data_IF_902384224553
#
_entry.id   IF_902384224553
#
_cell.length_a   1.000
_cell.length_b   1.000
_cell.length_c   1.000
_cell.angle_alpha   90.00
_cell.angle_beta   90.00
_cell.angle_gamma   90.00
#
_symmetry.space_group_name_H-M   'P 1'
#
loop_
_entity.id
_entity.type
_entity.pdbx_description
1 polymer ?
#
# COMPACT_ATOMS: atom_id res chain seq x y z
N UNK A 1 -8.34 -14.56 -14.07
CA UNK A 1 -9.07 -14.90 -12.76
C UNK A 1 -7.70 -16.26 -12.19
N UNK A 2 -7.42 -16.88 -12.80
CA UNK A 2 -6.18 -17.91 -12.09
C UNK A 2 -5.47 -17.42 -11.55
N UNK A 3 -4.79 -16.50 -12.31
CA UNK A 3 -3.49 -15.49 -11.57
C UNK A 3 -3.91 -13.97 -10.55
N UNK A 4 -5.02 -13.83 -10.09
CA UNK A 4 -5.58 -12.96 -9.61
C UNK A 4 -6.55 -13.50 -7.75
N UNK A 5 -7.09 -14.88 -8.28
CA UNK A 5 -8.23 -15.35 -7.69
C UNK A 5 -7.14 -15.64 -6.03
N UNK A 6 -5.70 -16.20 -6.35
CA UNK A 6 -4.83 -16.47 -5.29
C UNK A 6 -4.58 -15.43 -4.21
N UNK A 7 -5.22 -14.27 -5.19
CA UNK A 7 -4.60 -12.92 -4.54
C UNK A 7 -5.61 -12.47 -3.22
N UNK A 8 -6.60 -12.44 -4.34
CA UNK A 8 -7.78 -11.94 -4.00
C UNK A 8 -9.08 -12.97 -3.75
N UNK A 9 -9.35 -13.62 -2.83
CA UNK A 9 -9.78 -15.28 -2.73
C UNK A 9 -11.21 -14.89 -2.53
N UNK A 10 -12.06 -13.59 -2.78
CA UNK A 10 -13.05 -13.06 -2.33
C UNK A 10 -14.66 -13.63 -3.46
N UNK A 11 -14.33 -13.86 -4.09
CA UNK A 11 -15.43 -14.28 -5.06
C UNK A 11 -15.74 -16.13 -4.92
N UNK A 12 -17.21 -16.42 -4.86
CA UNK A 12 -17.30 -17.92 -5.48
C UNK A 12 -17.67 -18.18 -6.83
N UNK A 13 -16.68 -18.74 -7.03
CA UNK A 13 -16.40 -19.15 -8.68
C UNK A 13 -17.62 -19.71 -9.20
N UNK A 14 -18.37 -20.85 -8.53
CA UNK A 14 -19.63 -21.46 -8.64
C UNK A 14 -20.74 -20.32 -9.24
N UNK A 15 -21.28 -19.45 -8.40
CA UNK A 15 -21.96 -18.27 -8.36
C UNK A 15 -21.13 -17.72 -9.84
N UNK A 16 -20.11 -17.39 -9.86
CA UNK A 16 -19.19 -16.42 -11.53
C UNK A 16 -19.91 -17.20 -12.22
N UNK A 17 -19.30 -18.31 -12.43
CA UNK A 17 -19.67 -19.36 -13.75
C UNK A 17 -21.04 -19.14 -13.91
N UNK A 18 -21.92 -18.94 -13.04
CA UNK A 18 -23.38 -19.42 -13.58
C UNK A 18 -23.87 -18.10 -13.80
N UNK A 19 -23.48 -16.80 -13.30
CA UNK A 19 -23.98 -15.77 -13.67
C UNK A 19 -23.69 -15.24 -15.52
N UNK A 20 -22.70 -16.28 -16.26
CA UNK A 20 -22.38 -15.37 -17.43
C UNK A 20 -23.28 -16.79 -18.04
N UNK A 21 -24.23 -17.22 -17.88
CA UNK A 21 -25.26 -18.22 -18.47
C UNK A 21 -26.64 -17.44 -18.61
N UNK A 22 -26.94 -16.19 -17.67
CA UNK A 22 -28.17 -15.88 -17.67
C UNK A 22 -28.50 -14.42 -17.48
N UNK A 23 -29.18 -13.82 -17.56
CA UNK A 23 -29.11 -11.98 -17.91
C UNK A 23 -29.05 -11.79 -16.01
N UNK A 24 -27.93 -10.48 -16.07
CA UNK A 24 -27.41 -10.39 -14.73
C UNK A 24 -28.35 -8.96 -14.33
N UNK A 25 -28.28 -9.15 -12.85
CA UNK A 25 -28.95 -8.18 -12.11
C UNK A 25 -28.16 -7.19 -12.24
N UNK A 26 -28.13 -5.73 -11.87
CA UNK A 26 -27.34 -4.47 -12.15
C UNK A 26 -25.83 -4.80 -10.90
N UNK A 27 -26.40 -4.80 -10.08
CA UNK A 27 -25.08 -5.29 -9.11
C UNK A 27 -24.06 -6.38 -9.55
N UNK A 28 -25.38 -7.48 -9.77
CA UNK A 28 -23.87 -8.65 -10.78
C UNK A 28 -23.16 -7.89 -12.05
N UNK A 29 -23.98 -7.14 -12.67
CA UNK A 29 -23.24 -6.43 -14.17
C UNK A 29 -21.98 -5.65 -13.42
N UNK A 30 -21.62 -4.57 -12.47
CA UNK A 30 -21.19 -4.24 -12.05
C UNK A 30 -19.73 -5.02 -11.22
N UNK A 31 -20.02 -6.17 -10.42
CA UNK A 31 -19.51 -7.39 -9.93
C UNK A 31 -18.36 -7.44 -10.91
N UNK A 32 -18.96 -7.92 -12.47
CA UNK A 32 -18.30 -8.31 -13.76
C UNK A 32 -17.55 -7.53 -14.59
N UNK A 33 -18.11 -5.91 -14.39
CA UNK A 33 -16.97 -5.05 -14.95
C UNK A 33 -16.11 -4.54 -14.18
N UNK A 34 -16.08 -4.54 -12.57
CA UNK A 34 -15.13 -4.48 -11.91
C UNK A 34 -14.37 -5.21 -12.05
N UNK A 35 -14.21 -6.66 -11.91
CA UNK A 35 -13.91 -7.98 -11.90
C UNK A 35 -13.03 -7.65 -13.20
N UNK A 36 -13.19 -7.19 -14.79
CA UNK A 36 -12.69 -7.24 -16.11
C UNK A 36 -11.70 -5.93 -15.90
N UNK A 37 -11.98 -4.88 -15.26
CA UNK A 37 -11.55 -3.63 -15.26
C UNK A 37 -10.22 -3.91 -14.63
N UNK A 38 -10.27 -4.97 -13.18
CA UNK A 38 -9.09 -5.40 -12.24
C UNK A 38 -8.17 -6.10 -13.12
N UNK A 39 -9.14 -7.57 -14.07
CA UNK A 39 -8.00 -7.81 -14.70
C UNK A 39 -7.50 -7.28 -15.69
N UNK A 40 -8.17 -6.11 -16.27
CA UNK A 40 -7.27 -5.20 -17.42
C UNK A 40 -5.93 -4.51 -17.06
N UNK A 41 -5.91 -4.09 -16.07
CA UNK A 41 -5.62 -3.54 -14.93
C UNK A 41 -4.05 -3.85 -14.50
N UNK A 42 -4.37 -5.43 -14.31
CA UNK A 42 -3.61 -6.27 -13.83
C UNK A 42 -2.45 -7.34 -14.97
N UNK A 43 -3.56 -7.13 -16.62
CA UNK A 43 -3.02 -7.76 -17.48
C UNK A 43 -1.81 -6.42 -18.31
N UNK A 44 -1.90 -5.02 -17.88
CA UNK A 44 -1.40 -4.69 -18.83
C UNK A 44 0.20 -4.02 -18.59
N UNK A 45 0.97 -4.21 -19.65
CA UNK A 45 2.59 -4.27 -19.68
C UNK A 45 3.05 -5.40 -19.64
N UNK A 46 1.77 -6.39 -19.30
CA UNK A 46 2.22 -7.89 -19.03
C UNK A 46 3.03 -8.47 -20.67
N UNK A 47 3.85 -8.57 -21.27
CA UNK A 47 4.20 -9.90 -22.26
C UNK A 47 4.07 -10.88 -22.45
N UNK A 48 2.19 -11.00 -22.59
CA UNK A 48 1.69 -12.17 -22.65
C UNK A 48 0.83 -12.71 -23.81
N UNK A 49 1.12 -13.85 -24.13
CA UNK A 49 1.08 -14.62 -25.42
C UNK A 49 -0.69 -14.96 -25.41
N UNK A 50 -1.73 -14.08 -24.54
CA UNK A 50 -2.55 -14.59 -24.57
C UNK A 50 -3.68 -13.76 -25.44
N UNK A 51 -4.72 -13.98 -26.48
CA UNK A 51 -5.75 -13.34 -26.80
C UNK A 51 -6.25 -12.31 -26.39
N UNK A 52 -6.16 -11.40 -26.32
CA UNK A 52 -6.60 -9.91 -25.76
C UNK A 52 -7.31 -8.61 -26.41
N UNK A 53 -7.57 -7.20 -26.01
CA UNK A 53 -7.42 -6.13 -26.63
C UNK A 53 -6.01 -5.43 -26.91
N UNK A 54 -6.54 -4.73 -28.23
CA UNK A 54 -5.17 -4.12 -28.55
C UNK A 54 -4.37 -3.50 -27.70
N UNK A 55 -5.29 -2.58 -26.78
CA UNK A 55 -4.96 -2.23 -24.88
C UNK A 55 -5.43 -2.54 -24.01
N UNK A 56 -4.51 -2.92 -22.73
CA UNK A 56 -5.22 -3.24 -21.66
C UNK A 56 -5.66 -2.17 -20.75
N UNK A 57 -4.86 -1.32 -21.28
CA UNK A 57 -5.71 0.26 -20.38
C UNK A 57 -6.87 0.65 -20.70
N UNK A 58 -6.70 0.61 -21.79
CA UNK A 58 -7.74 0.88 -22.70
C UNK A 58 -9.15 0.42 -22.65
N UNK A 59 -9.47 -1.11 -22.39
CA UNK A 59 -10.30 -2.29 -21.65
C UNK A 59 -10.52 -2.09 -20.55
N UNK A 60 -9.40 -1.61 -19.26
CA UNK A 60 -9.78 -1.26 -17.75
C UNK A 60 -10.73 -0.23 -17.92
N UNK A 61 -10.24 0.77 -18.63
CA UNK A 61 -11.01 2.11 -18.58
C UNK A 61 -12.31 2.00 -19.53
N UNK A 62 -12.67 1.09 -20.18
CA UNK A 62 -13.57 0.69 -20.97
C UNK A 62 -14.26 0.44 -19.69
N UNK A 63 -13.84 -0.97 -19.17
CA UNK A 63 -14.96 -2.00 -17.68
C UNK A 63 -15.10 -0.55 -16.77
N UNK A 64 -14.31 0.40 -16.27
CA UNK A 64 -14.56 1.03 -15.38
C UNK A 64 -15.85 2.25 -15.57
N UNK A 65 -15.64 2.85 -16.71
CA UNK A 65 -16.72 3.69 -17.44
C UNK A 65 -18.13 2.43 -17.46
N UNK A 66 -18.54 1.63 -17.58
CA UNK A 66 -19.36 0.43 -18.07
C UNK A 66 -19.61 0.23 -16.74
N UNK A 67 -19.31 0.06 -15.37
CA UNK A 67 -19.34 -0.24 -14.02
C UNK A 67 -20.29 1.21 -13.45
N UNK A 68 -19.47 2.35 -13.90
CA UNK A 68 -19.81 2.90 -13.38
C UNK A 68 -21.19 3.72 -13.77
N UNK A 69 -21.30 3.79 -15.18
CA UNK A 69 -22.48 3.94 -15.97
C UNK A 69 -23.77 2.69 -15.96
N UNK A 70 -23.70 1.75 -15.38
CA UNK A 70 -24.68 0.70 -14.65
C UNK A 70 -25.18 1.38 -13.45
N UNK A 71 -23.87 2.07 -12.10
CA UNK A 71 -24.34 2.53 -11.11
C UNK A 71 -25.62 3.90 -11.04
N UNK A 72 -25.49 4.28 -12.15
CA UNK A 72 -26.30 5.30 -12.53
C UNK A 72 -28.18 4.95 -13.04
N UNK A 73 -28.00 3.52 -13.49
CA UNK A 73 -29.50 2.97 -13.89
C UNK A 73 -30.17 2.29 -12.54
N UNK A 74 -29.33 2.58 -11.41
CA UNK A 74 -30.50 2.34 -10.77
C UNK A 74 -30.30 2.97 -9.08
N UNK A 75 -30.52 2.72 -7.76
CA UNK A 75 -30.52 2.82 -6.62
C UNK A 75 -28.96 2.51 -6.09
N UNK A 76 -27.76 2.65 -6.39
CA UNK A 76 -26.82 2.07 -6.11
C UNK A 76 -26.59 2.15 -4.44
N UNK A 77 -26.95 3.25 -3.70
CA UNK A 77 -26.29 3.62 -2.51
C UNK A 77 -27.28 2.76 -1.83
N UNK A 78 -28.60 2.40 -1.74
CA UNK A 78 -29.21 1.20 -1.46
C UNK A 78 -28.79 0.03 -1.33
N UNK A 79 -28.45 -0.45 -2.24
CA UNK A 79 -27.85 -1.29 -2.75
C UNK A 79 -26.83 -2.34 -1.52
N UNK A 80 -27.79 -3.15 -0.98
CA UNK A 80 -26.64 -4.10 0.17
C UNK A 80 -26.05 -5.65 0.04
N UNK A 81 -26.18 -5.86 -1.35
CA UNK A 81 -25.64 -6.79 -1.67
C UNK A 81 -23.92 -7.12 -1.97
N UNK A 82 -23.87 -8.46 -1.85
CA UNK A 82 -22.40 -8.79 -1.84
C UNK A 82 -21.05 -8.04 -2.95
N UNK A 83 -21.90 -8.78 -4.21
CA UNK A 83 -21.61 -8.04 -5.22
C UNK A 83 -21.57 -6.39 -5.62
N UNK A 84 -22.33 -5.57 -4.72
CA UNK A 84 -21.82 -3.98 -4.76
C UNK A 84 -20.90 -3.40 -4.22
N UNK A 85 -20.51 -4.32 -2.97
CA UNK A 85 -19.87 -4.23 -1.99
C UNK A 85 -18.55 -4.35 -2.54
N UNK A 86 -18.40 -5.69 -3.27
CA UNK A 86 -17.11 -6.24 -3.91
C UNK A 86 -16.80 -5.71 -5.38
N UNK A 87 -17.74 -5.35 -6.33
CA UNK A 87 -17.72 -3.92 -6.85
C UNK A 87 -16.59 -2.74 -6.66
N UNK A 88 -17.13 -1.99 -5.80
CA UNK A 88 -16.53 -0.64 -4.57
C UNK A 88 -14.90 -1.33 -4.94
N UNK A 89 -14.76 -1.86 -4.35
CA UNK A 89 -13.56 -3.04 -3.79
C UNK A 89 -12.36 -2.64 -5.17
N UNK A 90 -12.89 -3.82 -6.47
CA UNK A 90 -12.33 -3.62 -7.16
C UNK A 90 -12.20 -2.85 -8.18
N UNK A 91 -13.69 -1.95 -8.16
CA UNK A 91 -12.93 -0.50 -8.66
C UNK A 91 -11.89 0.60 -8.41
N UNK A 92 -12.10 0.51 -6.95
CA UNK A 92 -10.48 1.25 -5.77
C UNK A 92 -9.40 0.89 -6.57
N UNK A 93 -8.95 -1.08 -6.56
CA UNK A 93 -8.10 -1.67 -6.67
C UNK A 93 -7.68 -0.85 -8.52
N UNK A 94 -8.55 -1.13 -9.33
CA UNK A 94 -8.47 -0.61 -10.86
C UNK A 94 -8.30 0.96 -11.04
N UNK A 95 -8.45 1.48 -9.86
CA UNK A 95 -8.01 3.15 -9.92
C UNK A 95 -6.72 3.07 -8.95
N UNK A 96 -6.60 2.20 -8.32
CA UNK A 96 -4.82 2.64 -7.77
C UNK A 96 -4.00 1.97 -9.09
N UNK A 97 -4.22 0.76 -9.48
CA UNK A 97 -3.46 0.41 -10.85
C UNK A 97 -3.39 1.16 -11.61
N UNK A 98 -4.34 2.25 -12.26
CA UNK A 98 -4.10 3.17 -12.99
C UNK A 98 -3.78 4.78 -12.30
N UNK A 99 -3.21 4.40 -11.27
CA UNK A 99 -2.48 5.53 -10.31
C UNK A 99 -3.51 7.59 -10.44
N UNK A 100 -4.75 6.81 -10.18
CA UNK A 100 -5.75 7.19 -10.02
C UNK A 100 -6.35 7.92 -8.12
N UNK A 101 -5.23 8.24 -7.25
CA UNK A 101 -5.19 8.02 -5.98
C UNK A 101 -6.71 8.20 -5.28
N UNK A 102 -6.84 9.22 -5.55
CA UNK A 102 -7.99 10.27 -5.08
C UNK A 102 -9.08 9.11 -5.39
N UNK A 103 -9.77 8.58 -6.90
CA UNK A 103 -10.79 7.72 -7.26
C UNK A 103 -10.23 6.18 -6.09
N UNK A 104 -9.22 5.71 -6.07
CA UNK A 104 -9.18 5.00 -5.32
C UNK A 104 -9.19 4.88 -4.04
N UNK A 105 -8.88 5.56 -2.95
CA UNK A 105 -9.32 5.90 -1.71
C UNK A 105 -11.06 6.27 -2.01
N UNK A 106 -11.62 6.96 -3.00
CA UNK A 106 -12.66 7.17 -2.18
C UNK A 106 -13.42 5.96 -2.90
N UNK A 107 -13.27 4.83 -3.53
CA UNK A 107 -14.12 4.06 -3.89
C UNK A 107 -13.87 2.63 -2.91
N UNK A 108 -12.39 2.60 -2.39
CA UNK A 108 -12.09 1.88 -0.97
C UNK A 108 -13.11 2.36 0.40
N UNK A 109 -13.37 3.38 0.45
CA UNK A 109 -13.99 4.10 1.32
C UNK A 109 -15.69 3.88 1.33
N UNK A 110 -16.36 3.71 0.39
CA UNK A 110 -17.15 2.99 -0.36
C UNK A 110 -16.98 1.95 0.22
N UNK A 111 -16.60 1.19 -0.20
CA UNK A 111 -16.51 -0.29 0.19
C UNK A 111 -16.18 -0.55 1.51
N UNK A 112 -15.82 0.13 2.53
CA UNK A 112 -15.87 -0.13 3.90
C UNK A 112 -17.09 0.58 4.75
N UNK A 113 -17.28 1.17 3.67
CA UNK A 113 -18.52 1.78 4.60
C UNK A 113 -19.79 0.80 4.67
N UNK A 114 -19.89 0.35 3.12
CA UNK A 114 -21.24 -0.21 2.47
C UNK A 114 -21.02 -1.80 3.29
N UNK A 115 -19.46 -2.17 3.77
CA UNK A 115 -19.07 -3.66 4.60
C UNK A 115 -19.71 -3.11 5.76
N UNK A 116 -19.15 -2.17 6.34
CA UNK A 116 -19.88 -1.90 7.74
C UNK A 116 -21.12 -2.00 8.18
N UNK A 117 -21.70 -1.41 7.10
CA UNK A 117 -23.52 -1.36 6.96
C UNK A 117 -24.01 -2.76 7.03
N UNK A 118 -23.71 -3.43 6.55
CA UNK A 118 -24.43 -4.65 6.31
C UNK A 118 -23.71 -5.72 7.60
N UNK A 119 -22.85 -4.93 8.15
CA UNK A 119 -21.92 -5.67 9.52
C UNK A 119 -21.31 -6.79 9.40
N UNK A 120 -20.15 -6.92 7.94
CA UNK A 120 -19.31 -7.67 8.27
C UNK A 120 -18.53 -7.64 9.37
N UNK A 121 -18.41 -6.61 10.23
CA UNK A 121 -17.54 -6.33 11.22
C UNK A 121 -18.23 -7.19 12.47
N UNK A 122 -18.95 -7.69 12.42
CA UNK A 122 -19.93 -8.30 13.55
C UNK A 122 -20.41 -9.75 13.12
N UNK A 123 -19.66 -10.77 13.97
CA UNK A 123 -20.08 -12.66 13.82
C UNK A 123 -21.25 -12.98 13.76
N UNK A 124 -22.54 -11.88 14.55
CA UNK A 124 -23.64 -12.21 14.71
C UNK A 124 -23.80 -12.59 13.19
N UNK A 125 -23.69 -11.59 12.28
CA UNK A 125 -24.45 -11.44 11.40
C UNK A 125 -24.53 -12.70 9.84
N UNK A 126 -22.96 -13.59 10.32
CA UNK A 126 -22.88 -14.48 9.13
C UNK A 126 -23.60 -15.98 9.93
N UNK A 127 -24.40 -15.91 11.09
CA UNK A 127 -25.09 -17.35 11.46
C UNK A 127 -25.96 -17.52 10.93
N UNK A 128 -26.75 -16.46 9.99
CA UNK A 128 -27.65 -17.24 8.80
C UNK A 128 -27.76 -17.34 7.22
N UNK A 129 -26.15 -17.47 7.00
CA UNK A 129 -25.46 -17.67 5.62
C UNK A 129 -25.51 -18.47 5.63
N UNK A 130 -25.33 -19.06 4.03
CA UNK A 130 -24.35 -20.12 3.80
C UNK A 130 -22.73 -20.25 4.26
N UNK A 131 -21.73 -21.63 4.09
CA UNK A 131 -20.73 -21.22 4.54
C UNK A 131 -19.59 -20.87 3.21
N UNK A 132 -20.34 -20.68 2.27
CA UNK A 132 -19.72 -19.78 0.63
C UNK A 132 -19.90 -18.75 1.05
N UNK A 133 -21.30 -18.24 2.02
CA UNK A 133 -21.28 -16.72 1.11
C UNK A 133 -20.63 -16.18 2.45
N UNK A 134 -21.19 -16.88 3.67
CA UNK A 134 -19.99 -16.01 4.82
C UNK A 134 -18.54 -16.23 4.97
N UNK A 135 -17.67 -17.22 3.96
CA UNK A 135 -16.58 -17.37 3.68
C UNK A 135 -16.11 -15.71 3.41
N UNK A 136 -17.20 -16.14 2.02
CA UNK A 136 -17.10 -14.89 1.37
C UNK A 136 -16.95 -13.37 1.78
N UNK A 137 -17.47 -13.06 2.38
CA UNK A 137 -17.84 -11.92 3.44
C UNK A 137 -16.59 -11.64 4.50
N UNK A 138 -16.77 -12.93 5.07
CA UNK A 138 -15.14 -12.85 5.97
C UNK A 138 -14.22 -11.92 4.84
N UNK A 139 -13.81 -13.36 4.58
CA UNK A 139 -12.84 -12.41 3.16
C UNK A 139 -12.45 -11.41 2.95
N UNK A 140 -13.72 -10.86 2.62
CA UNK A 140 -13.69 -9.68 1.73
C UNK A 140 -13.48 -8.64 3.56
N UNK A 141 -14.22 -8.64 4.46
CA UNK A 141 -13.29 -7.98 5.40
C UNK A 141 -12.29 -8.13 5.88
N UNK A 142 -11.54 -8.98 5.73
CA UNK A 142 -9.88 -9.25 5.88
C UNK A 142 -9.30 -8.51 4.99
N UNK A 143 -9.53 -8.81 3.18
CA UNK A 143 -9.24 -7.93 2.42
C UNK A 143 -9.25 -6.60 2.40
N UNK A 144 -10.38 -5.66 3.14
CA UNK A 144 -10.33 -4.42 3.46
C UNK A 144 -9.53 -3.87 4.53
N UNK A 145 -9.50 -4.61 5.48
CA UNK A 145 -8.81 -4.33 6.21
C UNK A 145 -7.04 -4.23 6.40
N UNK A 146 -6.54 -5.00 5.44
CA UNK A 146 -5.23 -5.22 4.75
C UNK A 146 -5.12 -3.90 4.48
N UNK A 147 -5.62 -3.60 3.02
CA UNK A 147 -5.93 -2.33 2.21
C UNK A 147 -5.92 -0.95 2.75
N UNK A 148 -6.82 -1.21 4.10
CA UNK A 148 -6.97 -0.08 4.92
C UNK A 148 -5.75 0.56 5.38
N UNK A 149 -5.26 -0.57 5.97
CA UNK A 149 -3.71 -0.62 6.81
C UNK A 149 -2.44 -0.23 5.79
N UNK A 150 -2.95 -0.22 4.59
CA UNK A 150 -1.82 -0.09 3.58
C UNK A 150 -1.86 1.22 3.14
N UNK A 151 -2.84 1.95 2.80
CA UNK A 151 -3.53 3.16 2.88
C UNK A 151 -2.97 3.91 3.90
N UNK A 152 -3.13 3.46 5.23
CA UNK A 152 -3.19 4.23 6.29
C UNK A 152 -1.61 4.89 6.18
N UNK A 153 -0.50 3.69 5.46
CA UNK A 153 0.71 4.06 5.82
C UNK A 153 1.28 4.42 4.83
N UNK A 154 1.35 4.40 3.71
CA UNK A 154 1.46 4.84 2.22
C UNK A 154 0.91 6.14 2.21
N UNK A 155 -0.31 6.76 2.72
CA UNK A 155 -1.04 7.42 2.04
C UNK A 155 -1.37 8.61 2.94
N UNK A 156 -1.06 8.72 4.17
CA UNK A 156 -1.21 9.00 5.72
C UNK A 156 -3.29 9.19 6.13
N UNK A 157 -3.82 7.77 5.37
CA UNK A 157 -4.82 7.74 5.86
C UNK A 157 -5.65 7.28 7.13
N UNK A 158 -6.67 7.91 7.73
CA UNK A 158 -7.35 7.14 8.52
C UNK A 158 -7.79 5.66 8.61
N UNK A 159 -7.79 4.97 9.53
CA UNK A 159 -8.31 3.93 9.77
C UNK A 159 -9.87 4.13 10.40
N UNK A 160 -10.62 3.08 9.98
CA UNK A 160 -12.13 3.13 9.97
C UNK A 160 -12.61 2.22 10.81
N UNK A 161 -11.77 0.48 10.28
CA UNK A 161 -12.28 -0.86 11.05
C UNK A 161 -11.80 -1.00 12.57
N UNK A 162 -12.48 -0.48 13.65
CA UNK A 162 -12.08 -0.56 14.98
C UNK A 162 -12.74 -1.86 15.79
N UNK A 163 -13.07 -2.94 14.69
CA UNK A 163 -13.75 -4.02 15.38
C UNK A 163 -13.90 -5.24 13.99
N UNK A 164 -13.08 -6.37 14.19
CA UNK A 164 -13.44 -7.41 13.28
C UNK A 164 -13.85 -8.40 13.54
N UNK A 165 -14.22 -9.79 12.59
CA UNK A 165 -15.12 -10.83 12.92
C UNK A 165 -13.86 -11.57 13.41
N UNK A 166 -14.20 -13.09 13.47
CA UNK A 166 -13.05 -13.78 13.55
C UNK A 166 -12.56 -14.29 12.12
N UNK A 167 -11.18 -14.81 12.59
CA UNK A 167 -10.47 -15.29 11.17
C UNK A 167 -11.16 -16.31 10.23
N UNK A 168 -10.80 -16.33 8.98
CA UNK A 168 -11.51 -17.49 8.06
C UNK A 168 -10.65 -18.55 8.58
N UNK A 169 -11.34 -20.17 8.74
CA UNK A 169 -10.81 -20.70 9.52
C UNK A 169 -10.98 -22.32 8.02
N UNK A 170 -11.64 -21.93 7.02
CA UNK A 170 -11.94 -22.81 5.96
C UNK A 170 -11.88 -22.15 4.79
N UNK A 171 -11.75 -22.93 3.55
CA UNK A 171 -11.72 -23.02 2.20
C UNK A 171 -12.82 -23.25 1.26
N UNK A 172 -12.86 -23.12 0.57
CA UNK A 172 -14.13 -23.82 -0.70
C UNK A 172 -13.27 -24.98 -1.45
N UNK A 173 -14.29 -25.96 -1.31
CA UNK A 173 -13.41 -27.34 -1.98
C UNK A 173 -12.44 -27.44 -3.16
N UNK A 174 -12.65 -26.06 -4.20
CA UNK A 174 -12.11 -26.45 -5.22
C UNK A 174 -10.54 -25.69 -5.16
N UNK A 175 -10.70 -25.33 -4.07
CA UNK A 175 -9.16 -23.91 -3.79
C UNK A 175 -8.38 -25.30 -3.14
N UNK A 176 -6.94 -24.85 -3.48
CA UNK A 176 -5.48 -25.19 -3.18
C UNK A 176 -5.63 -25.05 -1.24
N UNK A 177 -4.88 -25.66 -0.94
CA UNK A 177 -4.66 -25.02 0.43
C UNK A 177 -4.24 -23.87 0.63
N UNK A 178 -2.95 -23.46 -0.58
CA UNK A 178 -1.93 -22.82 -0.28
C UNK A 178 -2.97 -21.45 -0.37
N UNK A 179 -4.16 -21.07 -1.15
CA UNK A 179 -4.80 -19.82 -0.76
C UNK A 179 -5.23 -19.50 0.20
N UNK A 180 -5.76 -20.73 0.83
CA UNK A 180 -5.99 -20.20 2.69
C UNK A 180 -4.83 -19.64 3.34
N UNK A 181 -4.03 -20.55 3.17
CA UNK A 181 -2.62 -20.28 3.88
C UNK A 181 -1.71 -18.54 4.09
N UNK A 182 -1.86 -18.40 2.40
CA UNK A 182 -1.36 -17.16 1.72
C UNK A 182 -1.79 -16.12 2.25
N UNK A 183 -3.57 -16.01 2.12
CA UNK A 183 -4.43 -15.57 2.60
C UNK A 183 -4.40 -15.10 4.17
N UNK A 184 -4.02 -15.84 4.83
CA UNK A 184 -3.81 -15.87 6.62
C UNK A 184 -2.11 -15.09 7.01
N UNK A 185 -1.65 -15.89 6.16
CA UNK A 185 -0.39 -14.91 6.36
C UNK A 185 -0.11 -13.46 6.19
N UNK A 186 -1.25 -13.35 5.05
CA UNK A 186 -1.06 -11.72 4.52
C UNK A 186 -1.69 -10.97 5.99
N UNK A 187 -3.03 -11.31 6.31
CA UNK A 187 -3.93 -10.50 7.15
C UNK A 187 -2.75 -10.70 8.70
N UNK A 188 -2.01 -12.33 9.13
CA UNK A 188 -1.73 -11.91 10.60
C UNK A 188 -0.08 -10.57 10.02
N UNK A 189 0.16 -10.31 8.92
CA UNK A 189 1.52 -9.56 8.85
C UNK A 189 0.92 -8.08 9.10
N UNK A 190 -0.01 -7.76 8.34
CA UNK A 190 -0.46 -6.52 8.61
C UNK A 190 -1.73 -6.53 10.48
N UNK A 191 -2.08 -7.44 10.67
CA UNK A 191 -2.58 -7.17 12.06
C UNK A 191 -1.90 -7.02 12.91
N UNK A 192 -0.34 -7.22 13.15
CA UNK A 192 0.42 -6.67 13.73
C UNK A 192 0.67 -4.85 13.85
N UNK A 193 0.15 -4.19 12.82
CA UNK A 193 -0.04 -2.89 12.62
C UNK A 193 -1.62 -2.34 13.29
N UNK A 194 -1.20 -2.22 14.84
CA UNK A 194 -2.80 -1.68 15.51
C UNK A 194 -3.24 -0.04 15.13
N UNK A 195 -4.13 0.37 15.83
CA UNK A 195 -4.32 1.75 15.32
C UNK A 195 -3.20 2.23 16.36
N UNK A 196 -2.77 2.23 17.71
CA UNK A 196 -1.77 2.58 18.42
C UNK A 196 -0.74 2.74 17.10
N UNK A 197 -0.05 2.02 16.47
CA UNK A 197 1.08 2.22 15.52
C UNK A 197 0.66 2.74 14.34
N UNK A 198 -0.52 3.22 13.99
CA UNK A 198 -0.49 4.15 12.90
C UNK A 198 -0.80 5.15 13.53
N UNK A 199 -1.88 5.29 14.41
CA UNK A 199 -1.59 6.90 15.21
C UNK A 199 -0.19 7.23 15.48
N UNK A 200 0.60 6.55 15.84
CA UNK A 200 1.86 7.08 15.87
C UNK A 200 2.56 7.28 14.63
N UNK A 201 2.27 7.01 13.75
CA UNK A 201 2.90 6.71 12.19
C UNK A 201 2.77 7.55 11.59
N UNK A 202 1.08 8.38 12.02
CA UNK A 202 0.67 9.55 11.68
C UNK A 202 0.62 10.74 12.22
N UNK A 203 0.77 10.78 13.30
CA UNK A 203 0.64 11.67 14.33
C UNK A 203 1.95 12.13 15.01
N UNK A 204 3.25 11.35 14.90
CA UNK A 204 4.65 11.46 15.54
C UNK A 204 4.69 12.04 16.79
N UNK A 205 3.80 12.67 17.53
CA UNK A 205 4.38 13.71 18.69
C UNK A 205 3.24 13.63 20.07
N UNK A 206 2.76 12.88 20.01
CA UNK A 206 1.77 12.42 21.10
C UNK A 206 1.60 11.35 21.93
N UNK A 207 2.27 9.97 20.60
CA UNK A 207 2.47 8.93 21.80
C UNK A 207 3.76 8.73 21.42
N UNK A 208 4.85 8.64 22.39
CA UNK A 208 6.09 7.84 23.42
C UNK A 208 6.03 6.77 23.14
N UNK A 209 6.12 5.78 22.05
CA UNK A 209 6.94 4.66 21.83
C UNK A 209 8.28 4.28 22.44
N UNK A 210 8.21 3.49 22.88
CA UNK A 210 9.18 2.82 23.53
C UNK A 210 10.52 1.79 22.76
N UNK A 211 12.02 1.82 22.89
CA UNK A 211 12.33 1.12 21.88
C UNK A 211 11.88 -0.79 21.79
N UNK A 212 11.82 -1.14 23.40
CA UNK A 212 11.32 -2.31 23.56
C UNK A 212 9.77 -3.09 22.85
N UNK A 213 9.37 -1.85 22.47
CA UNK A 213 7.95 -2.05 22.06
C UNK A 213 8.03 -2.02 20.27
N UNK A 214 8.83 -1.60 19.85
CA UNK A 214 9.53 -1.76 18.32
C UNK A 214 10.50 -2.59 17.93
N UNK A 215 11.61 -3.04 18.96
CA UNK A 215 12.25 -4.22 18.86
C UNK A 215 11.54 -5.62 18.53
N UNK A 216 10.33 -5.55 19.22
CA UNK A 216 9.45 -6.64 19.59
C UNK A 216 8.49 -6.93 18.47
N UNK A 217 8.02 -5.83 17.80
CA UNK A 217 7.26 -5.55 16.67
C UNK A 217 8.30 -6.07 15.58
N UNK A 218 9.82 -5.54 15.09
CA UNK A 218 10.88 -6.23 14.52
C UNK A 218 10.78 -7.21 14.47
N UNK A 219 10.73 -7.97 15.82
CA UNK A 219 11.11 -9.40 15.53
C UNK A 219 10.00 -10.23 15.42
N UNK A 220 9.05 -9.86 15.65
CA UNK A 220 7.83 -10.37 15.23
C UNK A 220 7.62 -10.38 13.52
N UNK A 221 7.82 -9.13 13.04
CA UNK A 221 7.53 -9.17 11.46
C UNK A 221 9.09 -10.35 10.28
N UNK A 222 10.29 -10.77 11.31
CA UNK A 222 11.68 -10.82 11.16
C UNK A 222 11.29 -12.94 11.55
N UNK A 223 10.10 -13.04 11.37
CA UNK A 223 9.87 -14.29 11.94
C UNK A 223 10.34 -14.84 10.46
N UNK A 224 11.42 -16.40 10.22
CA UNK A 224 11.48 -17.09 8.82
C UNK A 224 10.50 -17.74 8.81
N UNK A 225 9.86 -17.68 7.70
CA UNK A 225 9.06 -18.26 6.92
C UNK A 225 9.62 -20.08 6.89
N UNK A 226 9.14 -21.20 7.48
CA UNK A 226 10.25 -22.54 7.31
C UNK A 226 9.42 -22.65 5.90
N UNK A 227 10.52 -23.63 5.12
CA UNK A 227 10.75 -23.91 3.59
C UNK A 227 9.66 -25.06 3.48
N UNK A 228 8.78 -25.21 4.76
CA UNK A 228 8.19 -25.97 4.10
C UNK A 228 6.39 -25.47 4.45
N UNK A 229 6.68 -24.20 3.96
CA UNK A 229 5.13 -23.18 4.02
C UNK A 229 4.58 -23.91 2.42
N UNK A 230 3.85 -24.32 2.39
CA UNK A 230 3.04 -24.77 1.38
C UNK A 230 2.36 -23.59 0.94
N UNK A 231 3.26 -22.68 0.35
CA UNK A 231 2.96 -21.47 -0.68
C UNK A 231 3.19 -21.71 -2.00
N UNK A 232 2.53 -20.63 -2.46
CA UNK A 232 2.84 -21.04 -4.13
C UNK A 232 4.47 -19.45 -4.56
N UNK A 233 4.36 -19.85 -5.32
CA UNK A 233 5.82 -18.63 -6.08
C UNK A 233 4.83 -17.08 -5.55
N UNK A 234 3.86 -17.15 -6.23
CA UNK A 234 2.86 -15.78 -6.21
C UNK A 234 2.53 -15.35 -5.04
N UNK A 235 2.49 -15.94 -4.03
CA UNK A 235 2.10 -15.40 -2.79
C UNK A 235 3.30 -15.71 -2.00
N UNK A 236 4.05 -16.38 -1.69
CA UNK A 236 5.58 -15.90 -1.41
C UNK A 236 6.28 -14.54 -1.75
N UNK A 237 5.77 -13.88 -2.97
CA UNK A 237 6.61 -12.98 -3.80
C UNK A 237 5.33 -11.62 -2.76
N UNK A 238 4.34 -11.86 -2.54
CA UNK A 238 3.41 -10.97 -1.76
C UNK A 238 3.62 -10.30 -0.04
N UNK A 239 4.21 -12.07 0.62
CA UNK A 239 3.96 -11.69 1.90
C UNK A 239 5.73 -11.36 2.27
N UNK A 240 6.71 -11.84 1.48
CA UNK A 240 7.91 -11.70 2.10
C UNK A 240 8.02 -10.19 1.74
N UNK A 241 7.76 -9.89 0.19
CA UNK A 241 8.16 -8.24 0.29
C UNK A 241 7.48 -6.97 0.91
N UNK A 242 6.09 -7.70 1.22
CA UNK A 242 5.05 -6.84 2.62
C UNK A 242 6.40 -7.16 3.76
N UNK A 243 6.32 -8.13 4.09
CA UNK A 243 7.40 -8.50 5.36
C UNK A 243 8.37 -7.27 5.42
N UNK A 244 9.40 -7.43 4.42
CA UNK A 244 10.09 -6.47 4.33
C UNK A 244 10.03 -5.11 4.46
N UNK A 245 9.14 -4.75 3.22
CA UNK A 245 7.96 -3.06 3.59
C UNK A 245 7.95 -3.07 5.19
N UNK A 246 7.24 -4.14 5.51
CA UNK A 246 6.34 -3.78 6.88
C UNK A 246 7.66 -3.45 8.42
N UNK A 247 9.41 -4.21 7.98
CA UNK A 247 10.19 -3.92 8.90
C UNK A 247 10.89 -2.57 8.94
N UNK A 248 10.89 -1.84 7.40
CA UNK A 248 11.11 -0.52 7.05
C UNK A 248 10.04 0.63 7.59
N UNK A 249 8.86 0.04 7.50
CA UNK A 249 8.17 1.41 8.14
C UNK A 249 7.93 1.38 9.52
N UNK A 250 8.09 0.13 10.53
CA UNK A 250 8.64 0.23 12.08
C UNK A 250 10.36 0.92 12.13
N UNK A 251 10.72 0.83 11.04
CA UNK A 251 12.43 1.41 11.03
C UNK A 251 11.87 3.27 11.10
N UNK A 252 10.97 3.14 9.87
CA UNK A 252 10.84 4.97 9.96
C UNK A 252 10.59 5.61 10.78
N UNK A 253 9.43 4.34 11.73
CA UNK A 253 8.62 5.20 12.58
C UNK A 253 9.46 5.19 13.68
N UNK A 254 10.65 3.96 14.11
CA UNK A 254 11.48 4.10 15.29
C UNK A 254 12.38 5.22 14.88
N UNK A 255 13.08 5.91 13.88
CA UNK A 255 13.79 6.95 12.90
C UNK A 255 13.19 8.55 13.19
N UNK A 256 11.53 8.67 12.39
CA UNK A 256 10.74 9.56 13.20
C UNK A 256 10.60 9.81 15.02
N UNK A 257 10.95 8.94 15.74
CA UNK A 257 11.00 9.05 17.23
C UNK A 257 11.75 9.05 18.29
N UNK A 258 12.95 9.19 17.00
CA UNK A 258 14.83 9.84 17.66
C UNK A 258 14.83 8.20 18.43
N UNK A 259 14.69 7.18 18.29
CA UNK A 259 15.08 5.76 18.91
C UNK A 259 16.00 5.03 18.21
N UNK A 260 16.78 5.89 17.00
CA UNK A 260 17.62 4.83 16.39
C UNK A 260 18.98 6.17 17.05
N UNK A 261 20.24 4.48 17.14
CA UNK A 261 21.39 4.83 17.46
C UNK A 261 22.35 3.85 16.68
N UNK A 262 23.83 4.61 15.88
CA UNK A 262 24.75 3.42 15.55
C UNK A 262 25.51 2.83 16.61
N UNK A 263 25.08 2.74 17.83
CA UNK A 263 25.40 1.92 19.11
C UNK A 263 24.74 1.20 19.71
N UNK A 264 23.60 0.89 19.08
CA UNK A 264 22.46 0.24 19.45
C UNK A 264 22.89 -1.16 19.12
N UNK A 265 22.40 -1.90 20.02
CA UNK A 265 22.99 -3.18 20.79
C UNK A 265 22.12 -4.15 19.52
N UNK A 266 20.50 -3.64 19.51
CA UNK A 266 19.64 -4.18 18.39
C UNK A 266 19.99 -3.20 17.17
N UNK A 267 20.03 -4.62 16.37
CA UNK A 267 20.24 -3.93 14.70
C UNK A 267 19.36 -3.16 14.10
N UNK A 268 18.20 -3.41 14.31
CA UNK A 268 17.38 -3.17 13.84
C UNK A 268 16.74 -1.72 14.63
N UNK A 269 17.67 -1.42 15.57
CA UNK A 269 17.68 0.68 15.87
C UNK A 269 18.67 1.64 15.25
N UNK A 270 19.38 0.40 14.41
CA UNK A 270 20.81 1.44 13.45
C UNK A 270 20.77 1.76 12.83
N UNK A 271 20.89 3.13 12.61
CA UNK A 271 20.97 3.54 11.09
C UNK A 271 21.42 2.82 9.84
N UNK A 272 21.74 1.76 9.94
CA UNK A 272 22.38 0.75 8.58
C UNK A 272 21.19 -0.14 8.66
N UNK A 273 20.19 -0.67 9.63
CA UNK A 273 19.73 -1.34 9.63
C UNK A 273 18.36 -1.85 8.11
N UNK A 274 18.54 -0.50 7.15
CA UNK A 274 17.58 -0.65 6.08
C UNK A 274 18.88 -1.61 4.78
N UNK A 275 20.10 -1.53 5.16
CA UNK A 275 20.35 -2.81 4.58
C UNK A 275 20.29 -4.06 4.90
N UNK A 276 19.82 -4.45 5.54
CA UNK A 276 19.57 -5.69 6.53
C UNK A 276 18.37 -6.10 5.42
N UNK A 277 17.61 -5.13 5.40
CA UNK A 277 15.99 -5.31 5.05
C UNK A 277 16.01 -5.39 3.01
N UNK A 278 16.89 -4.58 2.61
CA UNK A 278 16.92 -4.31 1.09
C UNK A 278 17.81 -5.58 0.70
N UNK A 279 19.06 -6.77 1.47
CA UNK A 279 19.44 -7.65 1.26
C UNK A 279 18.45 -9.06 1.69
N UNK A 280 17.61 -8.73 2.94
CA UNK A 280 16.56 -9.86 3.40
C UNK A 280 15.60 -9.58 1.99
N UNK A 281 15.20 -8.53 1.48
CA UNK A 281 14.35 -8.51 0.07
C UNK A 281 14.72 -9.07 -0.78
N UNK A 282 16.25 -8.81 -1.14
CA UNK A 282 17.07 -9.51 -2.45
C UNK A 282 16.85 -10.94 -2.28
N UNK A 283 17.43 -11.58 -1.13
CA UNK A 283 17.54 -12.61 -1.02
C UNK A 283 16.01 -13.54 -1.12
N UNK A 284 14.88 -12.89 -0.88
CA UNK A 284 13.36 -13.52 -0.70
C UNK A 284 12.80 -13.39 -1.92
N UNK A 285 13.64 -12.59 -3.14
CA UNK A 285 13.04 -12.59 -4.58
C UNK A 285 13.75 -13.32 -5.09
N UNK A 286 14.88 -13.29 -4.76
CA UNK A 286 16.30 -14.12 -6.07
C UNK A 286 15.53 -15.52 -6.20
N UNK A 287 14.77 -16.29 -5.62
CA UNK A 287 14.66 -17.93 -5.75
C UNK A 287 13.07 -17.46 -6.81
N UNK A 288 12.68 -16.28 -6.98
CA UNK A 288 11.35 -16.72 -7.53
C UNK A 288 11.21 -15.85 -8.89
N UNK A 289 10.75 -16.55 -9.50
CA UNK A 289 10.16 -15.86 -10.54
C UNK A 289 9.55 -14.42 -11.02
N UNK A 290 10.21 -13.68 -11.84
CA UNK A 290 9.25 -12.24 -11.73
C UNK A 290 8.17 -11.96 -12.47
N UNK A 291 7.91 -13.07 -13.09
CA UNK A 291 6.06 -13.50 -13.18
C UNK A 291 5.62 -13.09 -11.81
N UNK A 292 5.74 -13.96 -10.78
CA UNK A 292 5.40 -13.96 -9.56
C UNK A 292 4.83 -12.73 -8.80
N UNK A 293 6.13 -12.02 -8.89
CA UNK A 293 5.88 -10.25 -8.41
C UNK A 293 4.99 -9.78 -9.37
N UNK A 294 5.37 -9.31 -10.68
CA UNK A 294 4.48 -8.78 -11.98
C UNK A 294 2.83 -9.15 -11.96
N UNK A 295 2.51 -10.62 -11.29
CA UNK A 295 1.09 -10.60 -10.90
C UNK A 295 0.31 -9.72 -9.96
N UNK A 296 0.89 -8.86 -8.88
CA UNK A 296 0.78 -8.03 -7.82
C UNK A 296 -0.30 -7.02 -8.28
N UNK A 297 0.54 -6.35 -9.21
CA UNK A 297 0.35 -5.10 -9.51
C UNK A 297 1.25 -3.95 -9.15
N UNK A 298 0.91 -2.51 -8.99
CA UNK A 298 1.69 -1.25 -8.83
C UNK A 298 2.14 -1.63 -7.36
N UNK A 299 1.07 -1.95 -6.59
CA UNK A 299 1.20 -2.23 -5.10
C UNK A 299 2.51 -2.71 -4.60
N UNK A 300 2.91 -3.77 -5.40
CA UNK A 300 4.11 -4.76 -4.82
C UNK A 300 5.72 -4.16 -5.14
N UNK A 301 5.51 -3.14 -6.30
CA UNK A 301 6.76 -2.15 -6.91
C UNK A 301 7.15 -1.30 -6.22
N UNK A 302 5.63 -0.26 -5.44
CA UNK A 302 5.70 0.56 -4.67
C UNK A 302 6.61 -0.05 -3.48
N UNK A 303 6.40 -0.93 -2.80
CA UNK A 303 7.05 -1.44 -1.66
C UNK A 303 8.93 -1.76 -1.85
N UNK A 304 9.14 -2.34 -3.34
CA UNK A 304 10.11 -2.74 -3.58
C UNK A 304 10.94 -1.55 -3.60
N UNK A 305 10.64 -0.12 -4.54
CA UNK A 305 10.94 0.70 -4.45
C UNK A 305 11.30 2.29 -2.72
N UNK A 306 10.01 1.68 -2.27
CA UNK A 306 10.37 2.07 -1.45
C UNK A 306 11.87 1.92 -0.53
N UNK A 307 11.92 0.40 -0.01
CA UNK A 307 12.94 -0.14 0.08
C UNK A 307 14.19 0.27 -0.29
N UNK A 308 14.56 0.02 -1.69
CA UNK A 308 15.01 0.57 -2.28
C UNK A 308 15.30 1.86 -2.47
N UNK A 309 14.90 3.37 -2.63
CA UNK A 309 14.78 4.24 -2.12
C UNK A 309 15.81 4.54 -0.79
N UNK A 310 14.98 4.01 0.11
CA UNK A 310 15.68 4.44 1.65
C UNK A 310 17.11 3.64 1.96
N UNK A 311 17.66 2.25 1.37
CA UNK A 311 18.74 1.94 1.22
C UNK A 311 19.50 3.17 0.55
N UNK A 312 19.32 3.49 -0.65
CA UNK A 312 19.88 4.92 -1.21
C UNK A 312 20.22 6.20 -0.15
N UNK A 313 19.18 6.52 0.09
CA UNK A 313 19.55 7.48 1.19
C UNK A 313 20.24 6.91 2.47
N UNK A 314 20.26 6.33 2.91
CA UNK A 314 21.21 5.62 4.37
C UNK A 314 22.39 5.53 3.50
N UNK A 315 22.96 5.01 2.25
CA UNK A 315 24.10 5.08 1.53
C UNK A 315 24.83 6.28 1.47
N UNK A 316 23.72 7.42 1.33
CA UNK A 316 24.46 8.83 1.32
C UNK A 316 24.81 9.37 2.65
N UNK A 317 23.77 9.17 3.55
CA UNK A 317 24.38 9.80 4.83
C UNK A 317 25.68 8.61 6.01
N UNK A 318 25.52 7.88 5.64
CA UNK A 318 26.94 6.98 6.23
C UNK A 318 28.17 6.83 6.33
N UNK A 319 27.94 7.59 4.38
CA UNK A 319 29.16 7.26 3.59
C UNK A 319 29.81 5.91 3.31
N UNK A 320 31.26 6.53 2.64
CA UNK A 320 32.15 5.02 2.42
C UNK A 320 32.21 4.12 3.87
N UNK A 321 32.03 4.42 5.07
CA UNK A 321 32.10 3.73 6.30
C UNK A 321 30.96 2.90 6.36
N UNK A 322 30.17 2.33 5.16
CA UNK A 322 29.24 0.78 5.18
C UNK A 322 30.69 0.34 4.84
N UNK A 323 31.80 -0.48 5.77
CA UNK A 323 32.19 -1.49 5.58
C UNK A 323 31.60 -2.40 4.56
N UNK A 324 32.16 -2.84 4.08
CA UNK A 324 31.39 -4.04 2.34
C UNK A 324 31.02 -5.54 3.64
N UNK A 325 30.06 -5.17 4.88
CA UNK A 325 29.58 -6.21 5.47
C UNK A 325 28.71 -7.07 5.04
N UNK A 326 29.12 -9.27 4.13
CA UNK A 326 28.75 -9.66 3.51
C UNK A 326 27.53 -10.27 3.88
N UNK A 327 26.71 -9.04 3.29
CA UNK A 327 25.24 -9.44 3.49
C UNK A 327 24.31 -10.22 2.42
N UNK A 328 25.53 -11.20 2.36
CA UNK A 328 25.11 -12.60 0.84
C UNK A 328 24.78 -12.68 0.16
N UNK A 329 24.87 -11.17 -0.66
CA UNK A 329 24.24 -11.00 -2.10
C UNK A 329 26.00 -10.22 -2.91
N UNK A 330 25.98 -11.37 -3.69
CA UNK A 330 27.05 -10.51 -4.46
C UNK A 330 27.65 -10.01 -5.20
N UNK A 331 26.17 -9.44 -5.52
CA UNK A 331 25.57 -8.67 -6.60
C UNK A 331 25.22 -7.36 -5.99
N UNK A 332 25.38 -6.10 -6.92
CA UNK A 332 25.28 -4.73 -6.32
C UNK A 332 23.09 -4.65 -5.98
N UNK A 333 23.39 -4.08 -5.19
CA UNK A 333 21.31 -4.28 -4.83
C UNK A 333 20.71 -3.32 -5.93
N UNK A 334 21.35 -1.98 -5.84
CA UNK A 334 20.84 -1.41 -7.47
C UNK A 334 20.28 -1.97 -8.18
N UNK A 335 21.31 -2.83 -9.14
CA UNK A 335 21.40 -3.27 -10.53
C UNK A 335 20.14 -4.27 -10.29
N UNK A 336 19.47 -5.07 -8.98
CA UNK A 336 18.90 -6.01 -8.70
C UNK A 336 17.11 -5.21 -8.82
N UNK A 337 17.27 -4.52 -8.30
CA UNK A 337 16.13 -3.19 -8.07
C UNK A 337 15.83 -2.65 -9.05
N UNK A 338 16.54 -1.83 -9.71
CA UNK A 338 16.15 -1.52 -11.09
C UNK A 338 15.48 -2.41 -11.84
N UNK A 339 16.16 -3.52 -12.03
CA UNK A 339 15.91 -4.64 -13.14
C UNK A 339 14.42 -5.16 -12.87
N UNK A 340 14.31 -5.34 -11.31
CA UNK A 340 12.75 -5.67 -10.65
C UNK A 340 11.87 -4.88 -11.12
N UNK A 341 12.44 -3.36 -10.65
CA UNK A 341 10.70 -2.54 -11.18
C UNK A 341 11.08 -2.09 -12.57
N UNK A 342 11.61 -2.72 -13.42
CA UNK A 342 11.93 -2.89 -15.02
C UNK A 342 10.80 -3.93 -15.49
N UNK A 343 10.82 -4.59 -14.85
CA UNK A 343 10.01 -5.71 -15.32
C UNK A 343 8.12 -5.18 -16.19
N UNK A 344 7.80 -4.20 -15.55
CA UNK A 344 6.93 -3.60 -16.76
C UNK A 344 7.39 -2.39 -17.32
N UNK A 345 6.33 -1.77 -18.10
CA UNK A 345 6.59 -0.60 -18.61
C UNK A 345 6.00 0.64 -17.72
N UNK A 346 4.95 0.14 -17.43
CA UNK A 346 4.12 1.12 -15.61
C UNK A 346 5.15 1.46 -14.62
N UNK A 347 5.94 -0.06 -14.04
CA UNK A 347 6.82 0.17 -12.79
C UNK A 347 8.00 0.85 -13.45
N UNK A 348 8.67 0.63 -14.72
CA UNK A 348 9.81 1.16 -15.11
C UNK A 348 9.54 2.59 -15.05
N UNK A 349 8.61 3.22 -15.61
CA UNK A 349 8.08 5.00 -15.67
C UNK A 349 7.87 5.45 -14.59
N UNK A 350 7.15 4.81 -13.19
CA UNK A 350 6.97 5.42 -12.61
C UNK A 350 8.44 5.19 -10.83
N UNK A 351 8.71 3.99 -10.78
CA UNK A 351 9.76 3.73 -9.88
C UNK A 351 11.17 3.54 -10.73
N UNK A 352 11.64 3.05 -11.44
CA UNK A 352 12.65 2.34 -11.70
C UNK A 352 13.44 4.17 -12.19
N UNK A 353 12.80 4.49 -13.25
CA UNK A 353 13.10 5.86 -13.57
C UNK A 353 13.86 6.74 -12.54
N UNK A 354 12.98 6.95 -11.48
CA UNK A 354 13.26 8.02 -10.28
C UNK A 354 14.15 7.56 -9.51
N UNK A 355 14.51 6.29 -9.46
CA UNK A 355 15.40 5.07 -8.84
C UNK A 355 16.78 5.59 -9.32
N UNK A 356 17.32 5.58 -10.58
CA UNK A 356 17.76 5.90 -11.83
C UNK A 356 18.30 7.02 -11.43
N UNK A 357 17.78 8.30 -11.59
CA UNK A 357 17.97 9.89 -11.32
C UNK A 357 18.65 10.34 -10.08
N UNK A 358 18.10 9.34 -9.26
CA UNK A 358 18.30 9.97 -7.75
C UNK A 358 19.91 9.66 -7.42
N UNK A 359 20.18 8.28 -7.95
CA UNK A 359 21.06 7.51 -7.84
C UNK A 359 22.40 8.09 -8.77
N UNK A 360 22.26 8.70 -10.13
CA UNK A 360 22.78 9.61 -11.11
C UNK A 360 23.80 11.00 -10.44
N UNK A 361 22.43 11.45 -9.43
CA UNK A 361 22.50 12.78 -8.79
C UNK A 361 23.45 12.92 -8.06
N UNK A 362 24.43 11.77 -7.73
CA UNK A 362 25.64 11.94 -6.54
C UNK A 362 26.37 10.91 -6.06
N UNK A 363 27.86 11.79 -6.05
CA UNK A 363 29.13 10.98 -6.97
C UNK A 363 29.31 9.88 -6.14
N UNK A 364 28.84 9.59 -4.63
CA UNK A 364 28.81 8.73 -4.17
C UNK A 364 28.69 7.41 -4.18
N UNK A 365 27.88 7.23 -5.11
CA UNK A 365 26.87 5.92 -5.89
C UNK A 365 27.24 6.40 -7.47
N UNK A 366 28.20 7.03 -7.91
CA UNK A 366 28.84 6.47 -9.00
C UNK A 366 29.70 5.25 -9.67
N UNK A 367 29.97 4.85 -8.39
CA UNK A 367 30.88 3.08 -8.23
C UNK A 367 29.99 2.27 -8.37
N UNK A 368 28.52 1.84 -7.86
CA UNK A 368 27.50 1.22 -8.20
C UNK A 368 27.08 1.16 -9.03
N UNK A 369 27.20 2.51 -10.13
CA UNK A 369 26.65 2.58 -11.51
C UNK A 369 27.49 2.53 -12.35
N UNK A 370 28.75 2.27 -11.95
CA UNK A 370 30.23 1.55 -12.75
C UNK A 370 29.51 0.22 -13.69
N UNK A 371 29.04 -0.28 -13.04
CA UNK A 371 28.52 -1.48 -13.47
C UNK A 371 27.31 -1.94 -14.86
N UNK A 372 26.61 -0.52 -14.19
CA UNK A 372 25.40 -1.19 -15.47
C UNK A 372 25.82 -0.36 -16.91
N UNK A 373 26.64 0.63 -16.84
CA UNK A 373 27.31 1.20 -18.09
C UNK A 373 28.44 -0.43 -18.77
N UNK A 374 28.30 -1.07 -18.53
CA UNK A 374 29.34 -2.30 -19.19
C UNK A 374 28.12 -3.22 -19.49
N UNK A 375 27.09 -2.96 -19.22
CA UNK A 375 26.09 -4.64 -19.86
C UNK A 375 24.43 -4.26 -20.04
N UNK A 376 24.83 -3.29 -21.60
CA UNK A 376 24.06 -2.81 -22.31
C UNK A 376 22.04 -2.53 -21.77
N UNK A 377 22.32 -1.45 -20.94
CA UNK A 377 21.75 -0.50 -20.70
C UNK A 377 21.78 1.11 -21.13
N UNK A 378 22.07 1.19 -22.55
CA UNK A 378 22.73 2.32 -22.91
C UNK A 378 21.45 3.72 -22.67
N UNK A 379 21.45 4.14 -21.72
CA UNK A 379 20.87 5.89 -21.39
C UNK A 379 20.58 6.39 -22.61
N UNK A 380 20.97 6.27 -23.64
CA UNK A 380 20.35 7.21 -24.73
C UNK A 380 19.25 6.63 -25.48
N UNK A 381 18.66 5.32 -25.00
CA UNK A 381 17.40 5.07 -25.27
C UNK A 381 16.02 5.56 -24.77
N UNK A 382 16.17 6.64 -23.25
CA UNK A 382 15.49 7.07 -22.83
C UNK A 382 15.28 8.87 -23.39
N UNK A 383 15.84 8.81 -24.67
CA UNK A 383 16.13 10.36 -25.00
C UNK A 383 13.91 10.52 -25.31
N UNK A 384 13.61 11.59 -24.65
CA UNK A 384 12.24 12.37 -25.62
C UNK A 384 12.23 12.94 -26.43
N UNK A 385 12.12 11.99 -28.01
CA UNK A 385 12.42 13.03 -28.95
C UNK A 385 11.02 13.37 -28.99
N UNK A 386 10.86 15.28 -29.14
CA UNK A 386 9.69 15.97 -29.17
C UNK A 386 9.35 17.27 -28.44
N UNK A 387 11.13 18.16 -28.59
CA UNK A 387 10.73 19.60 -28.64
C UNK A 387 11.94 20.21 -28.75
N UNK A 388 12.38 20.73 -29.83
CA UNK A 388 12.56 21.62 -30.46
C UNK A 388 13.58 22.81 -29.90
N UNK A 389 15.04 22.89 -29.87
CA UNK A 389 15.99 23.31 -29.09
C UNK A 389 16.43 25.09 -29.91
N UNK A 390 16.18 25.80 -28.68
CA UNK A 390 16.25 27.26 -28.60
C UNK A 390 17.99 27.50 -27.84
N UNK A 391 18.84 27.78 -27.53
CA UNK A 391 19.54 28.11 -26.84
C UNK A 391 19.71 29.26 -26.42
N UNK A 392 20.62 29.50 -25.13
CA UNK A 392 21.26 30.59 -25.22
C UNK A 392 21.93 30.58 -23.72
N UNK A 393 23.28 30.12 -24.02
CA UNK A 393 24.56 30.65 -22.58
C UNK A 393 24.55 31.05 -21.30
N UNK A 394 25.42 30.46 -20.97
CA UNK A 394 26.33 30.64 -20.08
C UNK A 394 25.91 31.68 -18.75
N UNK A 395 27.11 30.96 -17.45
CA UNK A 395 26.73 31.94 -16.11
C UNK A 395 27.39 30.94 -15.17
N UNK A 396 28.90 30.66 -15.03
CA UNK A 396 29.84 30.12 -14.05
C UNK A 396 29.83 31.31 -12.87
N UNK A 397 29.53 30.52 -11.95
CA UNK A 397 30.65 31.36 -10.47
C UNK A 397 30.40 30.22 -9.79
N UNK A 398 31.58 29.90 -9.26
CA UNK A 398 32.68 29.72 -8.05
C UNK A 398 32.36 30.55 -6.89
N UNK A 399 31.93 29.31 -5.31
CA UNK A 399 32.30 30.17 -4.33
C UNK A 399 32.27 28.92 -3.66
N UNK A 400 33.88 29.31 -2.19
CA UNK A 400 34.16 28.40 -1.82
C UNK A 400 33.65 27.95 -0.13
N UNK A 401 33.69 26.77 0.28
CA UNK A 401 34.32 26.57 1.77
C UNK A 401 33.77 27.05 3.09
N UNK A 402 32.86 26.15 4.00
CA UNK A 402 33.32 26.38 5.29
C UNK A 402 32.56 24.79 6.02
N UNK A 403 33.68 23.89 6.38
CA UNK A 403 32.65 22.76 7.59
C UNK A 403 32.10 23.48 8.58
N UNK A 404 30.88 22.75 9.10
CA UNK A 404 31.13 22.79 10.81
C UNK A 404 30.48 21.52 10.67
N UNK A 405 30.98 20.77 11.89
CA UNK A 405 30.04 19.80 12.67
C UNK A 405 28.71 19.93 13.29
N UNK A 406 27.78 19.94 12.23
CA UNK A 406 26.16 19.66 12.38
C UNK A 406 25.44 18.70 13.01
N UNK A 407 24.70 18.45 14.00
CA UNK A 407 23.91 17.39 14.51
C UNK A 407 23.33 17.48 12.94
N UNK A 408 22.96 16.08 12.70
CA UNK A 408 21.68 15.94 11.24
C UNK A 408 20.56 15.54 11.91
N UNK A 409 19.70 16.93 12.39
CA UNK A 409 18.27 16.96 12.62
C UNK A 409 17.25 16.19 11.11
N UNK A 410 16.93 14.85 11.38
CA UNK A 410 16.22 14.01 10.08
C UNK A 410 15.18 14.93 10.21
N UNK A 411 14.93 16.38 9.60
CA UNK A 411 13.57 16.72 9.01
C UNK A 411 13.40 16.41 7.67
N UNK A 412 12.90 15.44 7.40
CA UNK A 412 12.29 14.97 5.82
C UNK A 412 11.67 13.41 6.18
N UNK A 413 10.16 13.47 6.62
CA UNK A 413 9.86 12.36 6.22
C UNK A 413 10.07 11.44 5.15
N UNK A 414 10.48 10.62 4.39
CA UNK A 414 10.49 9.66 3.00
C UNK A 414 9.68 9.30 3.08
N UNK A 415 7.76 9.94 2.47
CA UNK A 415 7.25 9.42 2.11
C UNK A 415 7.49 9.96 0.70
N UNK A 416 7.19 9.28 -0.34
CA UNK A 416 7.83 9.98 -1.65
C UNK A 416 5.64 10.63 -1.96
N UNK A 417 5.29 11.68 -2.24
CA UNK A 417 4.02 11.94 -2.82
C UNK A 417 4.83 12.19 -4.08
N UNK A 418 4.06 10.92 -4.94
CA UNK A 418 4.08 11.06 -6.15
C UNK A 418 3.08 11.69 -6.43
N UNK A 419 3.48 13.28 -6.82
CA UNK A 419 2.54 14.49 -7.20
C UNK A 419 1.34 13.94 -8.82
N UNK A 420 0.32 13.98 -8.31
CA UNK A 420 -0.87 14.31 -9.35
C UNK A 420 -0.13 15.45 -10.70
N UNK A 421 0.01 14.84 -11.74
CA UNK A 421 -0.16 15.82 -13.09
C UNK A 421 -1.45 15.95 -13.30
N UNK A 422 -2.03 16.09 -12.65
CA UNK A 422 -3.68 16.93 -13.35
C UNK A 422 -4.31 18.65 -13.09
N UNK A 423 -3.16 19.35 -13.24
CA UNK A 423 -3.32 20.68 -13.82
C UNK A 423 -3.32 20.98 -15.59
N UNK A 424 -4.51 20.44 -15.70
CA UNK A 424 -4.77 20.88 -17.38
C UNK A 424 -5.30 22.41 -17.43
N UNK A 425 -4.57 23.45 -17.59
CA UNK A 425 -5.39 24.83 -17.78
C UNK A 425 -6.26 24.80 -18.91
N UNK A 426 -7.28 25.53 -17.99
CA UNK A 426 -8.78 25.82 -18.67
C UNK A 426 -8.83 27.36 -18.31
N UNK A 427 -8.12 28.40 -19.11
CA UNK A 427 -7.77 29.61 -18.89
C UNK A 427 -8.96 29.87 -19.98
N UNK A 428 -9.96 30.15 -19.76
CA UNK A 428 -11.27 30.89 -20.09
C UNK A 428 -11.70 32.58 -19.64
N UNK A 429 -10.90 33.38 -19.64
CA UNK A 429 -11.71 34.60 -19.00
C UNK A 429 -13.15 34.91 -19.46
N UNK A 430 -14.05 35.32 -18.16
CA UNK A 430 -14.72 35.87 -18.77
C UNK A 430 -15.12 37.10 -17.47
N UNK A 431 -15.15 38.61 -17.74
CA UNK A 431 -14.65 39.38 -17.16
C UNK A 431 -16.35 39.88 -16.86
N UNK A 432 -16.25 40.90 -15.28
CA UNK A 432 -17.37 41.86 -14.70
C UNK A 432 -18.18 41.26 -13.84
N UNK A 433 -18.06 42.23 -12.82
CA UNK A 433 -17.66 43.24 -12.17
C UNK A 433 -17.97 42.94 -10.54
N UNK A 434 -16.86 44.06 -10.03
CA UNK A 434 -16.86 43.84 -8.37
C UNK A 434 -17.79 45.04 -7.95
N UNK A 435 -18.86 44.60 -6.90
CA UNK A 435 -18.92 45.93 -6.12
C UNK A 435 -18.75 45.42 -4.68
N UNK A 436 -18.02 46.62 -4.25
CA UNK A 436 -17.53 47.04 -2.61
C UNK A 436 -18.61 47.35 -1.54
N UNK A 437 -18.61 46.50 -0.54
CA UNK A 437 -19.57 46.72 0.68
C UNK A 437 -18.26 46.64 1.77
N UNK A 438 -17.83 47.95 2.44
CA UNK A 438 -17.25 48.08 3.73
C UNK A 438 -18.12 47.46 4.91
N UNK A 439 -17.01 47.08 5.88
CA UNK A 439 -17.40 46.80 7.45
C UNK A 439 -18.53 47.25 8.21
N UNK A 440 -18.56 46.53 9.05
CA UNK A 440 -18.57 47.16 10.29
C UNK A 440 -18.19 45.80 11.83
N UNK A 441 -17.71 45.95 12.18
CA UNK A 441 -17.09 45.33 13.71
C UNK A 441 -18.34 45.51 14.53
N UNK A 442 -18.72 44.70 15.34
CA UNK A 442 -19.03 45.16 17.06
C UNK A 442 -18.76 43.40 17.62
N UNK A 443 -18.20 43.87 18.69
CA UNK A 443 -18.37 42.58 20.15
C UNK A 443 -19.14 43.47 20.94
N UNK A 444 -19.53 42.40 21.39
CA UNK A 444 -19.78 42.46 23.57
C UNK A 444 -20.75 41.69 23.95
N UNK A 445 -20.17 41.00 24.70
CA UNK A 445 -20.31 40.53 26.08
C UNK A 445 -21.84 39.67 25.82
N UNK A 446 -21.64 38.44 27.18
CA UNK A 446 -22.79 37.95 27.76
C UNK A 446 -22.69 36.63 28.36
N UNK A 447 -22.76 36.02 29.70
CA UNK A 447 -22.01 35.01 30.56
C UNK A 447 -23.54 34.21 30.70
N UNK A 448 -22.93 33.09 30.93
CA UNK A 448 -23.85 31.96 32.04
C UNK A 448 -24.63 31.11 31.14
N UNK A 449 -24.63 29.87 31.24
CA UNK A 449 -25.39 28.84 32.00
C UNK A 449 -25.20 27.10 31.33
N UNK A 450 -24.27 26.42 32.44
CA UNK A 450 -24.49 25.16 33.22
C UNK A 450 -25.07 24.24 32.92
N UNK A 451 -24.78 23.04 32.45
CA UNK A 451 -24.57 21.51 32.57
C UNK A 451 -26.74 20.70 32.90
N UNK A 452 -26.48 20.06 32.04
CA UNK A 452 -27.86 18.78 32.53
C UNK A 452 -27.30 17.04 32.25
N UNK A 453 -26.85 16.67 32.83
CA UNK A 453 -26.92 15.86 33.20
C UNK A 453 -27.82 15.05 33.77
N UNK A 454 -28.48 13.77 33.62
CA UNK A 454 -29.45 12.93 34.61
C UNK A 454 -28.64 11.47 35.10
N UNK A 455 -28.72 11.70 36.25
CA UNK A 455 -28.45 10.63 37.42
C UNK A 455 -29.10 9.03 37.37
N UNK A 456 -28.41 7.86 37.09
CA UNK A 456 -29.21 6.75 37.88
C UNK A 456 -28.28 6.08 38.43
N UNK A 457 -28.70 5.42 39.47
CA UNK A 457 -28.64 5.19 40.74
C UNK A 457 -27.59 3.74 41.06
N UNK A 458 -27.09 3.74 41.74
CA UNK A 458 -26.78 2.12 42.37
C UNK A 458 -27.35 1.67 43.20
N UNK A 459 -27.37 0.28 43.24
CA UNK A 459 -27.86 -0.98 44.62
C UNK A 459 -27.99 -1.94 44.06
N UNK A 460 -26.64 -2.90 44.37
CA UNK A 460 -26.86 -4.17 44.84
C UNK A 460 -25.45 -4.91 44.98
N UNK A 461 -24.50 -4.57 45.94
CA UNK A 461 -23.45 -5.54 46.04
C UNK A 461 -23.92 -6.98 46.72
N UNK A 462 -23.92 -7.84 46.00
CA UNK A 462 -23.74 -9.21 46.88
C UNK A 462 -22.32 -10.25 46.19
N UNK A 463 -21.42 -10.46 46.16
CA UNK A 463 -20.99 -11.80 46.52
C UNK A 463 -20.45 -12.77 45.57
N UNK A 464 -19.58 -13.47 45.03
CA UNK A 464 -18.59 -14.70 45.44
C UNK A 464 -17.82 -14.95 44.37
N UNK A 465 -16.02 -14.46 44.55
CA UNK A 465 -15.61 -15.41 45.46
C UNK A 465 -14.58 -16.33 43.88
N UNK A 466 -13.36 -16.37 44.27
CA UNK A 466 -12.23 -16.97 43.19
C UNK A 466 -12.38 -18.53 43.51
N UNK A 467 -12.32 -19.12 42.45
CA UNK A 467 -10.84 -20.12 42.19
C UNK A 467 -10.15 -20.44 41.19
N UNK A 468 -8.48 -20.33 41.07
CA UNK A 468 -7.92 -21.07 40.09
C UNK A 468 -7.64 -22.41 40.97
N UNK A 469 -7.39 -23.79 40.13
CA UNK A 469 -6.46 -24.07 40.85
C UNK A 469 -6.22 -25.35 39.60
N UNK A 470 -5.93 -25.67 38.86
CA UNK A 470 -4.70 -27.26 38.63
C UNK A 470 -5.65 -28.45 38.93
N UNK A 471 -5.23 -28.83 37.36
CA UNK A 471 -4.88 -29.89 36.94
C UNK A 471 -4.34 -30.06 35.63
#
# INVERSE_FOLDING_TARGET
MEHIYPIMPLIYMPTLRESITRPLEPSEKNLVYSLCALTSTHMSGKISVAHGPESWDAAARFFLNECISVRQSYDFVEDKSFSAISSSYFVSTAFFELNQNRKSWYYLREALTMGQDIGFHDENTYKDLSPEEALCRRRTFWLLYVTERSFAILRNKPLTLSKAPQFPTTLHDYEAPEIHSGFMHLINTYHLLDFAFVDTWNESLQAQTSIATYTALQARLNVAHPISMALTCIQKADILVTQQWLRLIVWQSSMRQGLLSSASADESMTFSYPFVIAHSLLAAIAPLPITAVDVHGMGIFEKIFEIANTMLDVIQACGPSIESSPYGVYQDPLCVFIRTLSSTPRSRKQYATLLLEKAAEKPELSRLSSGLLGSSLNFKNLSLEGQEIIGSNDGVIVGSSAESSGNIQWQNGVVVEIHDDDEQKSSGEINLPVEEAQNQSSALTGTHHTAWIPDLEEEHLETFNCKAEVL
#
